data_IF_006626697258
#
_entry.id   IF_006626697258
#
_cell.length_a   1.000
_cell.length_b   1.000
_cell.length_c   1.000
_cell.angle_alpha   90.00
_cell.angle_beta   90.00
_cell.angle_gamma   90.00
#
_symmetry.space_group_name_H-M   'P 1'
#
loop_
_entity.id
_entity.type
_entity.pdbx_description
1 polymer ?
#
# COMPACT_ATOMS: atom_id res chain seq x y z
N UNK A 1 13.32 -14.51 -5.99
CA UNK A 1 12.79 -13.23 -4.59
C UNK A 1 12.20 -12.41 -5.20
N UNK A 2 10.68 -11.91 -5.05
CA UNK A 2 10.41 -10.75 -4.92
C UNK A 2 11.42 -9.31 -5.29
N UNK A 3 11.35 -8.62 -6.04
CA UNK A 3 11.70 -7.16 -6.14
C UNK A 3 11.57 -6.88 -4.62
N UNK A 4 10.57 -6.74 -4.48
CA UNK A 4 10.06 -6.18 -3.11
C UNK A 4 10.56 -6.57 -2.00
N UNK A 5 10.24 -7.47 -1.80
CA UNK A 5 11.19 -8.53 -0.72
C UNK A 5 12.21 -8.22 -0.74
N UNK A 6 12.94 -8.22 -1.64
CA UNK A 6 14.59 -8.09 -1.86
C UNK A 6 14.99 -6.45 -1.21
N UNK A 7 14.46 -5.67 -1.24
CA UNK A 7 14.60 -4.20 -1.24
C UNK A 7 14.06 -4.30 0.70
N UNK A 8 12.98 -4.34 1.17
CA UNK A 8 12.76 -4.60 2.34
C UNK A 8 13.87 -5.41 3.58
N UNK A 9 14.09 -6.34 2.77
CA UNK A 9 15.32 -7.15 3.92
C UNK A 9 16.31 -6.48 3.53
N UNK A 10 16.94 -5.47 2.76
CA UNK A 10 17.74 -4.88 3.03
C UNK A 10 18.22 -3.10 3.62
N UNK A 11 16.57 -3.16 3.76
CA UNK A 11 16.34 -1.84 4.15
C UNK A 11 16.75 -1.17 5.39
N UNK A 12 16.69 -2.11 6.05
CA UNK A 12 16.84 -2.02 7.87
C UNK A 12 18.11 -2.70 8.04
N UNK A 13 19.23 -3.21 7.19
CA UNK A 13 20.27 -3.96 6.78
C UNK A 13 21.60 -2.94 7.39
N UNK A 14 22.33 -3.22 7.80
CA UNK A 14 23.87 -2.60 7.41
C UNK A 14 24.32 -2.35 6.47
N UNK A 15 24.49 -0.98 5.99
CA UNK A 15 24.54 -0.18 4.82
C UNK A 15 25.86 -0.09 4.22
N UNK A 16 26.57 -1.48 4.02
CA UNK A 16 27.75 -1.83 3.49
C UNK A 16 27.50 -2.37 2.37
N UNK A 17 27.48 -1.65 0.96
CA UNK A 17 27.54 -1.61 -0.57
C UNK A 17 28.40 -2.68 -1.35
N UNK A 18 28.79 -3.75 -0.70
CA UNK A 18 29.59 -4.96 -1.12
C UNK A 18 28.74 -5.66 -2.27
N UNK A 19 29.14 -6.68 -3.07
CA UNK A 19 28.74 -7.88 -3.47
C UNK A 19 28.45 -9.49 -2.48
N UNK A 20 27.05 -9.39 -2.54
CA UNK A 20 26.51 -10.37 -1.64
C UNK A 20 25.84 -9.55 -0.05
N UNK A 21 25.88 -8.70 0.20
CA UNK A 21 25.14 -8.28 1.37
C UNK A 21 23.97 -7.77 0.88
N UNK A 22 23.20 -7.64 1.76
CA UNK A 22 21.16 -7.75 1.52
C UNK A 22 21.17 -6.23 1.26
N UNK A 23 22.22 -5.34 1.78
CA UNK A 23 22.03 -3.45 1.33
C UNK A 23 22.51 -3.40 -0.24
N UNK A 24 23.59 -4.07 -0.38
CA UNK A 24 23.78 -4.35 -2.03
C UNK A 24 22.68 -4.94 -3.49
N UNK A 25 21.69 -5.74 -2.48
CA UNK A 25 20.73 -6.81 -3.12
C UNK A 25 19.35 -5.68 -3.27
N UNK A 26 19.54 -4.85 -1.72
CA UNK A 26 18.44 -4.03 -1.98
C UNK A 26 18.38 -2.55 -2.70
N UNK A 27 19.37 -2.71 -2.92
CA UNK A 27 19.69 -1.47 -3.89
C UNK A 27 19.32 -1.40 -5.14
N UNK A 28 19.69 -3.12 -5.99
CA UNK A 28 19.28 -3.36 -6.91
C UNK A 28 18.03 -3.60 -6.84
N UNK A 29 17.61 -4.00 -6.20
CA UNK A 29 16.02 -4.13 -6.23
C UNK A 29 15.21 -2.96 -6.24
N UNK A 30 15.35 -1.81 -5.41
CA UNK A 30 14.85 -0.91 -5.58
C UNK A 30 15.15 0.08 -6.79
N UNK A 31 16.23 -0.26 -8.17
CA UNK A 31 16.30 0.42 -8.81
C UNK A 31 15.25 -0.77 -10.39
N UNK A 32 15.14 -1.56 -9.98
CA UNK A 32 14.03 -2.58 -10.67
C UNK A 32 12.33 -1.95 -10.37
N UNK A 33 12.31 -1.92 -8.93
CA UNK A 33 11.36 -1.20 -8.39
C UNK A 33 10.74 0.21 -9.19
N UNK A 34 12.01 0.78 -9.27
CA UNK A 34 11.26 2.32 -9.64
C UNK A 34 11.30 1.96 -11.25
N UNK A 35 12.01 1.13 -12.13
CA UNK A 35 11.86 1.20 -13.54
C UNK A 35 10.07 1.22 -13.43
N UNK A 36 10.06 -0.41 -12.54
CA UNK A 36 8.82 -0.56 -12.48
C UNK A 36 7.45 0.30 -12.60
N UNK A 37 7.89 1.31 -11.33
CA UNK A 37 6.87 2.50 -11.24
C UNK A 37 6.53 3.17 -12.24
N UNK A 38 7.85 3.70 -13.25
CA UNK A 38 8.28 4.56 -14.09
C UNK A 38 7.26 4.39 -15.38
N UNK A 39 7.22 3.13 -15.56
CA UNK A 39 6.86 1.95 -16.15
C UNK A 39 4.94 2.30 -16.47
N UNK A 40 4.47 2.26 -15.07
CA UNK A 40 2.84 2.33 -14.63
C UNK A 40 2.94 3.89 -14.56
N UNK A 41 3.69 4.76 -14.15
CA UNK A 41 3.75 6.24 -14.19
C UNK A 41 3.27 6.97 -15.81
N UNK A 42 3.76 6.01 -16.62
CA UNK A 42 3.76 6.47 -18.02
C UNK A 42 2.45 6.11 -18.48
N UNK A 43 2.27 5.21 -17.90
CA UNK A 43 0.96 4.36 -18.77
C UNK A 43 -0.04 5.02 -18.18
N UNK A 44 -0.31 5.43 -17.12
CA UNK A 44 -1.21 6.42 -16.30
C UNK A 44 -1.57 7.83 -17.00
N UNK A 45 -0.21 8.40 -17.10
CA UNK A 45 -0.34 9.61 -18.13
C UNK A 45 -1.04 9.70 -19.40
N UNK A 46 -0.52 8.25 -20.15
CA UNK A 46 -1.35 8.24 -21.84
C UNK A 46 -2.56 7.94 -21.50
N UNK A 47 -2.93 7.17 -20.34
CA UNK A 47 -4.77 6.95 -20.47
C UNK A 47 -4.98 8.17 -19.57
N UNK A 48 -5.09 9.51 -19.10
CA UNK A 48 -6.00 10.43 -18.39
C UNK A 48 -5.49 11.43 -20.27
N UNK A 49 -4.63 10.97 -20.76
CA UNK A 49 -4.44 12.34 -21.87
C UNK A 49 -5.53 11.66 -23.05
N UNK A 50 -5.53 10.10 -22.92
CA UNK A 50 -6.24 9.74 -23.84
C UNK A 50 -8.10 9.52 -23.50
N UNK A 51 -8.21 9.34 -22.50
CA UNK A 51 -9.79 9.13 -21.82
C UNK A 51 -10.47 9.54 -20.42
N UNK A 52 -9.47 10.66 -20.02
CA UNK A 52 -10.45 11.81 -19.28
C UNK A 52 -10.41 11.08 -18.15
N UNK A 53 -9.34 10.11 -17.51
CA UNK A 53 -9.05 9.29 -16.14
C UNK A 53 -9.53 10.47 -15.02
N UNK A 54 -10.25 9.80 -14.25
CA UNK A 54 -9.83 10.80 -12.86
C UNK A 54 -8.95 11.01 -12.39
N UNK A 55 -8.56 12.25 -12.11
CA UNK A 55 -7.23 12.42 -11.65
C UNK A 55 -6.68 12.32 -10.16
N UNK A 56 -7.76 11.75 -9.74
CA UNK A 56 -7.84 10.79 -8.14
C UNK A 56 -8.20 9.47 -7.49
N UNK A 57 -7.94 8.90 -8.79
CA UNK A 57 -8.31 7.12 -8.84
C UNK A 57 -7.32 6.67 -7.84
N UNK A 58 -5.75 7.11 -7.91
CA UNK A 58 -5.17 6.36 -6.97
C UNK A 58 -4.11 7.56 -7.13
N UNK A 59 -3.29 7.05 -5.65
CA UNK A 59 -1.84 7.96 -5.08
C UNK A 59 -1.09 8.26 -6.38
N UNK A 60 -0.50 7.59 -7.67
CA UNK A 60 0.25 8.09 -8.52
C UNK A 60 -0.89 9.63 -9.40
N UNK A 61 -1.71 9.29 -9.36
CA UNK A 61 -2.40 10.00 -10.40
C UNK A 61 -2.92 11.32 -9.50
N UNK A 62 -3.06 11.29 -7.87
CA UNK A 62 -3.01 12.67 -7.45
C UNK A 62 -1.86 12.81 -7.14
N UNK A 63 -0.63 12.50 -6.99
CA UNK A 63 0.31 13.28 -7.38
C UNK A 63 0.86 13.85 -8.53
N UNK A 64 0.63 12.84 -9.78
CA UNK A 64 0.77 13.44 -10.55
C UNK A 64 -0.27 15.14 -11.23
N UNK A 65 -1.43 14.84 -10.76
CA UNK A 65 -2.23 16.00 -11.01
C UNK A 65 -1.98 16.85 -9.91
N UNK A 66 -0.69 17.11 -9.20
CA UNK A 66 -0.65 18.52 -7.84
C UNK A 66 -0.08 19.23 -8.91
N UNK A 67 -0.84 20.32 -9.25
CA UNK A 67 -0.69 21.36 -9.80
C UNK A 67 -0.70 22.44 -8.71
N UNK A 68 0.62 23.78 -8.66
CA UNK A 68 0.64 25.40 -7.98
C UNK A 68 0.67 25.89 -9.06
N UNK A 69 0.32 27.06 -9.04
CA UNK A 69 0.44 28.01 -9.88
C UNK A 69 0.98 27.79 -11.43
N UNK A 70 0.03 27.11 -11.81
CA UNK A 70 0.16 26.15 -13.32
C UNK A 70 1.38 25.97 -13.47
N UNK A 71 1.82 24.91 -12.15
CA UNK A 71 3.36 24.63 -12.26
C UNK A 71 3.08 22.92 -11.86
N UNK A 72 3.76 22.01 -12.02
CA UNK A 72 3.76 20.66 -11.07
C UNK A 72 4.11 20.90 -10.32
N UNK A 73 3.59 20.50 -9.30
CA UNK A 73 4.34 20.18 -8.02
C UNK A 73 5.90 19.38 -7.61
N UNK A 74 5.18 18.26 -8.73
CA UNK A 74 6.30 17.39 -8.13
C UNK A 74 6.89 16.54 -9.48
N UNK A 75 8.35 16.47 -9.76
CA UNK A 75 9.04 15.77 -10.78
C UNK A 75 8.39 14.03 -10.67
N UNK A 76 8.85 13.50 -11.68
CA UNK A 76 8.37 11.94 -12.48
C UNK A 76 8.83 11.12 -11.39
N UNK A 77 10.28 11.73 -10.64
CA UNK A 77 11.00 11.04 -9.53
C UNK A 77 10.61 10.88 -8.37
N UNK A 78 9.77 12.24 -7.70
CA UNK A 78 9.45 11.87 -6.75
C UNK A 78 8.31 11.61 -6.55
N UNK A 79 7.78 11.16 -7.74
CA UNK A 79 6.03 10.73 -7.49
C UNK A 79 6.74 8.93 -7.41
N UNK A 80 7.47 8.36 -8.10
CA UNK A 80 7.81 7.13 -8.03
C UNK A 80 8.54 6.54 -6.41
N UNK A 81 9.15 7.97 -5.67
CA UNK A 81 9.99 7.85 -4.54
C UNK A 81 8.75 7.76 -3.79
N UNK A 82 7.70 8.41 -3.11
CA UNK A 82 6.48 8.32 -2.68
C UNK A 82 6.13 7.34 -2.98
N UNK A 83 5.56 6.87 -3.89
CA UNK A 83 5.20 5.28 -4.22
C UNK A 83 5.58 4.21 -3.65
N UNK A 84 7.11 3.95 -3.66
CA UNK A 84 8.15 3.58 -2.95
C UNK A 84 7.90 3.33 -1.19
N UNK A 85 7.43 4.87 -0.47
CA UNK A 85 7.76 5.10 0.68
C UNK A 85 6.05 4.53 0.90
N UNK A 86 5.20 4.70 0.43
CA UNK A 86 3.76 4.26 0.61
C UNK A 86 3.66 2.76 0.62
N UNK A 87 4.24 2.43 -0.15
CA UNK A 87 4.21 0.76 -0.52
C UNK A 87 4.69 0.23 0.84
N UNK A 88 5.99 0.80 1.08
CA UNK A 88 7.07 0.51 2.24
C UNK A 88 6.19 0.52 3.34
N UNK A 89 5.71 1.58 3.82
CA UNK A 89 5.11 1.86 4.53
C UNK A 89 3.74 1.59 5.12
N UNK A 90 2.56 1.06 4.12
CA UNK A 90 1.69 0.43 4.24
C UNK A 90 1.84 -1.15 3.74
N UNK A 91 2.54 -1.83 3.85
CA UNK A 91 2.88 -3.58 3.62
C UNK A 91 3.62 -3.78 4.77
N UNK A 92 4.57 -3.23 5.79
CA UNK A 92 5.28 -3.78 6.65
C UNK A 92 4.51 -3.29 7.84
N UNK A 93 4.05 -1.79 8.13
CA UNK A 93 3.54 -1.86 9.50
C UNK A 93 2.23 -2.48 9.57
N UNK A 94 1.04 -2.71 8.27
CA UNK A 94 -0.20 -2.94 8.22
C UNK A 94 -0.16 -5.04 8.50
N UNK A 95 1.20 -5.52 7.66
CA UNK A 95 1.02 -7.10 8.01
C UNK A 95 1.53 -7.53 8.97
N UNK A 96 2.75 -6.59 9.88
CA UNK A 96 3.00 -6.95 11.57
C UNK A 96 1.48 -6.82 12.37
N UNK A 97 0.47 -5.50 12.35
CA UNK A 97 -0.26 -4.98 12.85
C UNK A 97 -1.89 -6.30 12.60
N UNK A 98 -1.66 -7.12 11.20
CA UNK A 98 -2.60 -7.90 11.19
C UNK A 98 -2.54 -8.86 12.12
N UNK A 99 -0.68 -9.51 11.95
CA UNK A 99 -0.19 -10.65 12.71
C UNK A 99 -0.64 -10.65 13.82
N UNK A 100 -0.55 -9.82 14.92
CA UNK A 100 -0.85 -9.22 16.13
C UNK A 100 -2.15 -9.05 16.39
N UNK A 101 -3.00 -8.89 15.87
CA UNK A 101 -5.09 -8.74 16.13
C UNK A 101 -4.94 -10.27 15.66
N UNK A 102 -4.67 -11.24 14.89
CA UNK A 102 -5.08 -12.66 14.82
C UNK A 102 -4.43 -13.26 15.86
N UNK A 103 -2.96 -13.09 16.43
CA UNK A 103 -2.24 -13.41 17.36
C UNK A 103 -3.36 -13.42 18.80
N UNK A 104 -3.79 -12.42 18.53
CA UNK A 104 -4.58 -11.66 20.00
C UNK A 104 -6.27 -12.63 19.98
N UNK A 105 -6.52 -12.54 18.99
CA UNK A 105 -7.89 -13.07 18.91
C UNK A 105 -7.94 -14.92 18.80
N UNK A 106 -6.55 -15.22 18.73
CA UNK A 106 -6.49 -17.23 19.19
C UNK A 106 -6.18 -16.92 20.42
N UNK A 107 -5.41 -16.08 20.99
CA UNK A 107 -5.21 -16.04 22.62
C UNK A 107 -6.68 -15.81 23.33
N UNK A 108 -7.78 -15.11 23.28
CA UNK A 108 -8.00 -14.49 24.16
C UNK A 108 -9.90 -14.93 23.55
N UNK A 109 -10.52 -15.99 23.64
CA UNK A 109 -11.49 -16.57 23.42
C UNK A 109 -12.38 -15.62 23.18
N UNK A 110 -12.94 -14.68 24.71
CA UNK A 110 -13.95 -13.70 25.37
C UNK A 110 -13.77 -12.59 24.11
N UNK A 111 -12.34 -12.49 23.74
CA UNK A 111 -11.97 -10.84 22.65
C UNK A 111 -12.76 -11.65 21.18
N UNK A 112 -12.46 -12.85 20.42
CA UNK A 112 -12.50 -13.58 19.69
C UNK A 112 -14.40 -13.62 19.33
N UNK A 113 -14.81 -14.19 20.60
CA UNK A 113 -16.40 -14.36 20.63
C UNK A 113 -17.17 -12.72 20.21
N UNK A 114 -16.86 -11.99 20.66
CA UNK A 114 -17.54 -10.43 21.06
C UNK A 114 -17.19 -10.08 19.60
N UNK A 115 -15.59 -9.64 19.11
CA UNK A 115 -15.84 -9.79 17.78
C UNK A 115 -16.46 -10.16 16.35
N UNK A 116 -16.12 -11.82 17.05
CA UNK A 116 -17.31 -12.52 15.83
C UNK A 116 -18.94 -11.86 15.87
N UNK A 117 -19.28 -12.01 17.10
CA UNK A 117 -20.54 -11.66 17.15
C UNK A 117 -20.72 -10.05 16.67
N UNK A 118 -20.13 -9.43 16.71
CA UNK A 118 -20.42 -8.10 15.73
C UNK A 118 -20.23 -8.23 14.79
N UNK A 119 -19.07 -9.07 13.89
CA UNK A 119 -19.51 -9.15 12.55
C UNK A 119 -19.87 -9.63 11.95
N UNK A 120 -20.84 -11.09 12.76
CA UNK A 120 -22.07 -11.42 12.59
C UNK A 120 -23.54 -10.60 12.22
N UNK A 121 -23.49 -10.15 13.47
CA UNK A 121 -25.06 -8.64 13.43
C UNK A 121 -24.44 -7.71 12.29
N UNK A 122 -23.67 -7.21 11.77
CA UNK A 122 -23.56 -6.56 10.73
C UNK A 122 -23.52 -7.83 9.29
N UNK A 123 -22.93 -8.47 9.01
CA UNK A 123 -23.49 -8.99 8.00
C UNK A 123 -24.98 -9.76 7.61
N UNK A 124 -25.55 -10.03 9.22
CA UNK A 124 -26.94 -10.23 8.77
C UNK A 124 -28.15 -9.10 8.39
N UNK A 125 -26.95 -7.88 8.15
CA UNK A 125 -28.00 -6.89 7.65
C UNK A 125 -27.31 -6.65 6.07
N UNK A 126 -26.76 -7.20 5.87
CA UNK A 126 -26.17 -7.82 4.43
C UNK A 126 -26.93 -8.60 3.23
N UNK A 127 -26.88 -8.37 2.23
CA UNK A 127 -27.40 -9.66 1.08
C UNK A 127 -25.94 -10.32 0.89
N UNK A 128 -26.05 -11.58 0.18
CA UNK A 128 -24.74 -12.31 0.01
C UNK A 128 -24.48 -11.95 -0.74
N UNK A 129 -23.16 -11.78 -1.40
CA UNK A 129 -21.95 -10.89 -2.27
C UNK A 129 -21.91 -9.39 -1.91
N UNK A 130 -22.73 -8.49 -1.14
CA UNK A 130 -23.04 -7.14 -1.19
C UNK A 130 -21.37 -6.79 -0.59
N UNK A 131 -20.65 -5.94 -1.11
CA UNK A 131 -19.52 -5.24 -0.59
C UNK A 131 -19.72 -4.87 0.69
N UNK A 132 -18.81 -4.50 1.78
CA UNK A 132 -18.91 -3.55 3.24
C UNK A 132 -18.88 -2.21 2.41
N UNK A 133 -19.50 -1.45 3.15
CA UNK A 133 -19.59 0.12 2.72
C UNK A 133 -18.74 0.99 3.99
N UNK A 134 -18.72 2.18 3.63
CA UNK A 134 -18.57 3.05 5.39
C UNK A 134 -19.41 2.98 6.12
N UNK A 135 -20.32 3.04 5.80
CA UNK A 135 -21.75 2.80 7.29
C UNK A 135 -21.35 1.48 7.43
N UNK A 136 -20.95 0.15 7.20
CA UNK A 136 -20.72 -1.08 8.12
C UNK A 136 -19.54 -0.61 8.87
N UNK A 137 -18.22 -0.42 8.64
CA UNK A 137 -17.37 -0.29 9.05
C UNK A 137 -17.93 0.82 10.43
N UNK A 138 -18.66 2.25 10.70
CA UNK A 138 -19.05 2.08 11.47
C UNK A 138 -19.74 2.09 12.46
N UNK A 139 -20.15 0.72 12.34
CA UNK A 139 -20.51 -0.58 13.20
C UNK A 139 -19.53 -1.22 13.84
N UNK A 140 -18.32 -1.21 13.62
CA UNK A 140 -17.35 -2.29 14.19
C UNK A 140 -16.33 -1.31 15.17
N UNK A 141 -17.21 -1.36 16.57
CA UNK A 141 -16.91 -0.34 17.81
C UNK A 141 -16.24 -1.52 18.35
N UNK A 142 -16.14 -2.68 18.38
CA UNK A 142 -15.48 -3.38 19.51
C UNK A 142 -14.36 -3.60 19.79
#
# INVERSE_FOLDING_TARGET
>A
MNPFQAMMKGMLSVPINIPFTRYNRSLKATAKIQNMLKEIVHQKKVEQEKNGVNPRQDLISCLHNMVEDDKQVLTEKEIIHNAVLVMVAGHDTSSVLITFIIRLLANEPAICAAVLQEQEEIAKGKLLGEPLTWEDLSKMKY
#
